data_IF_921687482896
#
_entry.id   IF_921687482896
#
_cell.length_a   1.000
_cell.length_b   1.000
_cell.length_c   1.000
_cell.angle_alpha   90.00
_cell.angle_beta   90.00
_cell.angle_gamma   90.00
#
_symmetry.space_group_name_H-M   'P 1'
#
loop_
_entity.id
_entity.type
_entity.pdbx_description
1 polymer ?
#
# COMPACT_ATOMS: atom_id res chain seq x y z
N UNK A 1 45.71 -81.91 40.49
CA UNK A 1 44.70 -81.33 39.67
C UNK A 1 44.76 -79.73 39.68
N UNK A 2 45.55 -78.99 38.72
CA UNK A 2 46.28 -77.70 38.95
C UNK A 2 45.21 -76.83 37.97
N UNK A 3 44.59 -76.18 37.91
CA UNK A 3 43.92 -75.28 36.87
C UNK A 3 44.20 -73.42 38.25
N UNK A 4 45.05 -72.96 37.70
CA UNK A 4 45.04 -71.59 37.11
C UNK A 4 44.68 -70.68 36.28
N UNK A 5 43.82 -69.92 36.52
CA UNK A 5 42.73 -69.53 34.86
C UNK A 5 43.08 -68.21 35.65
N UNK A 6 43.86 -67.40 35.04
CA UNK A 6 43.90 -65.45 34.91
C UNK A 6 43.41 -65.01 34.01
N UNK A 7 41.25 -64.73 34.30
CA UNK A 7 40.28 -64.38 33.63
C UNK A 7 40.85 -62.83 33.63
N UNK A 8 41.78 -62.33 32.88
CA UNK A 8 41.89 -61.15 31.86
C UNK A 8 40.40 -60.82 31.62
N UNK A 9 39.73 -59.80 31.93
CA UNK A 9 38.49 -59.10 31.53
C UNK A 9 38.72 -58.48 30.47
N UNK A 10 38.22 -58.65 29.30
CA UNK A 10 38.05 -57.86 28.48
C UNK A 10 36.99 -56.40 28.29
N UNK A 11 37.89 -55.41 28.38
CA UNK A 11 36.20 -54.17 28.20
C UNK A 11 35.11 -54.73 27.43
N UNK A 12 34.44 -54.69 27.86
CA UNK A 12 32.91 -54.20 27.21
C UNK A 12 32.67 -53.58 26.24
N UNK A 13 32.73 -53.88 24.66
CA UNK A 13 32.79 -52.95 23.46
C UNK A 13 31.00 -52.65 23.39
N UNK A 14 30.05 -52.68 23.84
CA UNK A 14 28.64 -52.19 23.92
C UNK A 14 28.11 -51.27 24.18
N UNK A 15 29.14 -51.00 25.33
CA UNK A 15 29.13 -49.05 25.91
C UNK A 15 29.19 -47.97 25.40
N UNK A 16 30.05 -47.99 24.03
CA UNK A 16 30.74 -46.97 23.58
C UNK A 16 29.50 -46.73 21.87
N UNK A 17 29.04 -47.77 21.76
CA UNK A 17 27.75 -47.65 20.93
C UNK A 17 27.09 -46.79 21.04
N UNK A 18 26.60 -46.99 22.87
CA UNK A 18 25.28 -46.21 23.54
C UNK A 18 25.31 -45.26 23.42
N UNK A 19 27.00 -44.79 23.49
CA UNK A 19 27.08 -43.33 24.17
C UNK A 19 27.47 -42.32 22.86
N UNK A 20 27.94 -43.25 21.61
CA UNK A 20 27.64 -42.24 20.47
C UNK A 20 26.50 -42.04 19.96
N UNK A 21 25.64 -43.49 19.98
CA UNK A 21 24.08 -42.86 19.73
C UNK A 21 23.66 -42.40 20.57
N UNK A 22 23.82 -42.05 21.72
CA UNK A 22 23.13 -40.85 22.80
C UNK A 22 23.72 -39.55 22.47
N UNK A 23 25.15 -39.59 21.84
CA UNK A 23 25.68 -38.00 21.79
C UNK A 23 25.59 -37.85 19.79
N UNK A 24 25.31 -38.57 19.22
CA UNK A 24 24.53 -37.99 17.84
C UNK A 24 22.93 -37.42 17.79
N UNK A 25 22.33 -38.16 18.55
CA UNK A 25 21.07 -37.07 19.10
C UNK A 25 20.83 -35.83 19.62
N UNK A 26 22.01 -35.50 19.35
CA UNK A 26 22.14 -33.70 20.38
C UNK A 26 22.40 -32.59 18.77
N UNK A 27 21.98 -33.54 17.46
CA UNK A 27 21.75 -32.38 15.98
C UNK A 27 20.34 -32.16 16.29
N UNK A 28 20.24 -31.04 16.64
CA UNK A 28 19.22 -29.65 16.11
C UNK A 28 17.98 -30.31 16.95
N UNK A 29 17.10 -30.50 18.25
CA UNK A 29 16.06 -30.31 18.50
C UNK A 29 15.85 -28.35 18.21
N UNK A 30 15.08 -28.43 16.62
CA UNK A 30 15.04 -27.25 16.40
C UNK A 30 13.10 -27.84 17.05
N UNK A 31 12.69 -26.57 18.29
CA UNK A 31 11.86 -26.25 18.61
C UNK A 31 10.72 -25.66 17.67
N UNK A 32 9.08 -26.45 17.18
CA UNK A 32 7.98 -26.41 16.31
C UNK A 32 8.01 -25.15 15.86
N UNK A 33 8.46 -23.82 17.14
CA UNK A 33 8.47 -22.78 16.93
C UNK A 33 9.63 -22.24 16.22
N UNK A 34 10.50 -22.89 16.10
CA UNK A 34 11.84 -22.13 15.45
C UNK A 34 11.57 -22.46 14.31
N UNK A 35 10.91 -23.84 13.59
CA UNK A 35 11.32 -24.30 12.48
C UNK A 35 10.40 -23.44 11.48
N UNK A 36 8.76 -23.33 12.46
CA UNK A 36 7.96 -22.19 11.82
C UNK A 36 8.76 -21.02 12.08
N UNK A 37 9.14 -20.30 12.48
CA UNK A 37 9.98 -19.09 12.39
C UNK A 37 10.90 -19.17 10.95
N UNK A 38 12.06 -20.04 11.04
CA UNK A 38 12.48 -20.17 9.92
C UNK A 38 11.57 -20.51 8.37
N UNK A 39 11.08 -21.32 8.00
CA UNK A 39 9.89 -21.20 7.42
C UNK A 39 8.95 -19.83 6.54
N UNK A 40 8.82 -19.08 7.48
CA UNK A 40 8.42 -17.97 7.72
C UNK A 40 9.19 -16.60 7.27
N UNK A 41 10.97 -17.07 7.88
CA UNK A 41 11.61 -16.03 7.01
C UNK A 41 12.10 -16.38 5.96
N UNK A 42 12.21 -17.29 5.53
CA UNK A 42 12.80 -18.13 4.25
C UNK A 42 11.85 -17.49 2.87
N UNK A 43 10.40 -17.56 3.98
CA UNK A 43 9.75 -17.48 2.42
C UNK A 43 9.38 -15.67 2.15
N UNK A 44 9.68 -15.52 3.64
CA UNK A 44 9.76 -13.34 3.69
C UNK A 44 10.38 -13.54 2.63
N UNK A 45 11.56 -13.56 2.76
CA UNK A 45 13.30 -13.45 2.15
C UNK A 45 12.59 -13.78 1.00
N UNK A 46 12.66 -14.98 0.39
CA UNK A 46 12.90 -15.13 -1.60
C UNK A 46 11.57 -14.18 -2.09
N UNK A 47 10.59 -14.15 -1.25
CA UNK A 47 9.73 -12.89 -1.76
C UNK A 47 9.77 -11.49 -1.44
N UNK A 48 10.88 -10.67 -1.04
CA UNK A 48 11.51 -9.32 -1.31
C UNK A 48 12.67 -9.79 -2.12
N UNK A 49 13.29 -10.81 -2.14
CA UNK A 49 14.41 -10.82 -3.25
C UNK A 49 13.63 -11.17 -4.79
N UNK A 50 12.76 -11.59 -4.67
CA UNK A 50 11.95 -11.60 -6.31
C UNK A 50 11.15 -10.64 -6.55
N UNK A 51 10.24 -9.95 -5.61
CA UNK A 51 8.93 -9.17 -6.07
C UNK A 51 9.40 -7.88 -5.53
N UNK A 52 10.82 -7.42 -5.17
CA UNK A 52 11.49 -5.97 -4.01
C UNK A 52 10.11 -5.75 -3.15
N UNK A 53 10.72 -4.85 -1.98
CA UNK A 53 9.51 -4.39 -1.70
C UNK A 53 8.38 -3.13 -2.48
N UNK A 54 7.13 -3.48 -2.06
CA UNK A 54 6.28 -2.45 -2.74
C UNK A 54 6.44 -1.46 -1.81
N UNK A 55 7.10 -0.16 -3.04
CA UNK A 55 7.14 0.97 -1.87
C UNK A 55 5.77 1.47 -1.57
N UNK A 56 5.75 1.43 -0.25
CA UNK A 56 4.30 2.02 0.03
C UNK A 56 4.74 4.06 0.51
N UNK A 57 4.18 4.21 -1.13
CA UNK A 57 4.18 5.79 -0.97
C UNK A 57 3.06 5.90 0.20
N UNK A 58 4.01 6.68 1.37
CA UNK A 58 2.86 7.26 2.07
C UNK A 58 2.64 8.15 1.60
N UNK A 59 1.24 8.77 1.66
CA UNK A 59 0.92 9.92 1.05
C UNK A 59 1.38 11.03 1.98
N UNK A 60 1.59 12.21 0.62
CA UNK A 60 3.07 12.93 1.09
C UNK A 60 2.72 14.03 1.77
N UNK A 61 1.06 14.04 2.38
CA UNK A 61 0.46 14.86 3.61
C UNK A 61 0.44 14.45 4.69
N UNK A 62 1.15 12.87 5.29
CA UNK A 62 0.83 12.62 6.52
C UNK A 62 1.98 12.91 6.98
N UNK A 63 2.41 13.46 8.78
CA UNK A 63 2.82 13.98 9.30
C UNK A 63 3.68 12.72 9.81
N UNK A 64 4.74 13.11 10.59
CA UNK A 64 5.73 11.97 11.61
C UNK A 64 4.65 12.12 12.64
N UNK A 65 4.54 12.97 13.48
CA UNK A 65 3.80 13.18 14.54
C UNK A 65 2.18 12.12 14.18
N UNK A 66 1.56 12.17 12.77
CA UNK A 66 0.23 11.66 12.87
C UNK A 66 0.51 9.90 13.21
N UNK A 67 1.92 9.81 12.33
CA UNK A 67 2.69 8.12 12.43
C UNK A 67 2.79 8.00 13.94
N UNK A 68 3.69 8.68 14.36
CA UNK A 68 4.02 8.53 15.91
C UNK A 68 2.38 7.94 16.66
N UNK A 69 1.48 8.93 16.71
CA UNK A 69 0.04 8.43 16.38
C UNK A 69 -0.56 7.18 16.28
N UNK A 70 -0.37 6.83 15.16
CA UNK A 70 -0.80 5.62 14.46
C UNK A 70 0.21 4.62 15.61
N UNK A 71 1.17 4.70 15.53
CA UNK A 71 2.22 3.43 16.41
C UNK A 71 1.24 3.09 17.74
N UNK A 72 1.50 4.42 18.48
CA UNK A 72 0.30 4.51 19.77
C UNK A 72 -0.87 4.13 19.95
N UNK A 73 -1.61 3.97 18.82
CA UNK A 73 -2.74 3.29 18.35
C UNK A 73 -2.47 1.64 18.53
N UNK A 74 -1.49 1.21 17.86
CA UNK A 74 -1.38 0.29 18.05
C UNK A 74 -0.70 -0.67 19.14
N UNK A 75 -0.07 -0.12 19.55
CA UNK A 75 0.29 -0.09 21.17
C UNK A 75 -0.64 -1.22 21.73
N UNK A 76 -1.50 0.34 21.96
CA UNK A 76 -2.74 0.10 22.89
C UNK A 76 -3.78 -0.56 22.41
N UNK A 77 -3.73 -1.45 21.28
CA UNK A 77 -4.59 -2.64 20.63
C UNK A 77 -3.52 -4.01 20.89
N UNK A 78 -2.62 -3.34 21.02
CA UNK A 78 -1.89 -4.95 21.63
C UNK A 78 -2.07 -5.40 23.14
N UNK A 79 -2.25 -4.42 23.80
CA UNK A 79 -2.91 -4.11 25.19
C UNK A 79 -4.14 -4.95 25.14
N UNK A 80 -4.82 -4.63 24.34
CA UNK A 80 -6.45 -5.31 24.59
C UNK A 80 -6.55 -6.62 24.22
N UNK A 81 -4.90 -7.21 23.03
CA UNK A 81 -5.19 -8.28 22.27
C UNK A 81 -4.23 -9.26 23.97
N UNK A 82 -3.78 -8.94 24.37
CA UNK A 82 -2.59 -9.33 25.38
C UNK A 82 -3.57 -9.31 27.09
N UNK A 83 -4.61 -8.89 27.16
CA UNK A 83 -5.79 -8.35 28.71
C UNK A 83 -5.90 -9.69 29.21
N UNK A 84 -5.84 -10.12 30.04
CA UNK A 84 -6.30 -11.57 30.64
C UNK A 84 -7.34 -11.31 31.47
N UNK A 85 -7.93 -10.46 32.50
CA UNK A 85 -9.02 -10.24 32.64
C UNK A 85 -10.35 -9.52 32.18
N UNK A 86 -11.78 -9.47 32.38
CA UNK A 86 -12.43 -8.61 31.53
C UNK A 86 -12.44 -7.14 32.16
N UNK A 87 -11.82 -6.48 33.04
CA UNK A 87 -11.54 -5.38 33.85
C UNK A 87 -10.62 -4.77 33.11
N UNK A 88 -9.48 -5.66 33.10
CA UNK A 88 -8.07 -5.00 31.97
C UNK A 88 -8.28 -4.48 30.55
N UNK A 89 -9.09 -5.70 30.03
CA UNK A 89 -10.26 -5.40 28.36
C UNK A 89 -10.55 -4.53 28.68
N UNK A 90 -11.52 -4.17 29.38
CA UNK A 90 -12.01 -2.90 29.50
C UNK A 90 -11.50 -1.22 29.59
N UNK A 91 -10.55 -1.87 30.43
CA UNK A 91 -10.26 -0.32 30.43
C UNK A 91 -9.02 0.26 29.43
N UNK A 92 -8.36 -1.03 29.00
CA UNK A 92 -7.03 -1.07 27.65
C UNK A 92 -8.53 -0.12 26.71
N UNK A 93 -9.32 -1.06 26.31
CA UNK A 93 -10.54 -0.61 25.43
C UNK A 93 -10.65 0.97 25.51
N UNK A 94 -11.35 1.28 26.81
CA UNK A 94 -11.23 2.85 26.73
C UNK A 94 -9.76 3.65 26.22
N UNK A 95 -8.60 3.08 26.42
CA UNK A 95 -7.45 4.27 26.22
C UNK A 95 -7.12 3.93 24.77
N UNK A 96 -7.50 2.80 24.11
CA UNK A 96 -7.70 2.46 22.59
C UNK A 96 -8.83 3.28 22.22
N UNK A 97 -9.79 3.45 22.29
CA UNK A 97 -10.54 4.75 21.84
C UNK A 97 -10.30 6.06 21.92
N UNK A 98 -9.80 6.50 23.09
CA UNK A 98 -9.39 7.77 22.88
C UNK A 98 -7.94 7.88 22.16
N UNK A 99 -7.45 7.44 21.86
CA UNK A 99 -5.97 7.18 21.38
C UNK A 99 -6.65 7.54 19.90
N UNK A 100 -7.43 6.01 19.55
CA UNK A 100 -8.28 6.29 18.32
C UNK A 100 -8.97 7.28 17.46
N UNK A 101 -9.73 8.01 18.56
CA UNK A 101 -10.13 9.57 18.24
C UNK A 101 -9.06 10.70 18.01
N UNK A 102 -7.88 10.42 18.30
CA UNK A 102 -6.73 11.46 18.28
C UNK A 102 -6.46 11.07 17.31
N UNK A 103 -6.08 9.86 16.57
CA UNK A 103 -5.34 10.06 15.33
C UNK A 103 -6.17 10.22 14.11
N UNK A 104 -7.53 9.83 14.19
CA UNK A 104 -8.67 10.24 13.28
C UNK A 104 -8.99 11.75 12.89
N UNK A 105 -8.51 12.60 14.06
CA UNK A 105 -8.56 14.10 14.15
C UNK A 105 -7.44 14.59 13.28
N UNK A 106 -6.03 14.03 13.72
CA UNK A 106 -4.46 14.17 13.58
C UNK A 106 -4.58 13.84 11.87
N UNK A 107 -5.17 12.45 11.32
CA UNK A 107 -5.10 12.83 9.67
C UNK A 107 -6.06 13.64 9.04
N UNK A 108 -7.38 13.94 9.90
CA UNK A 108 -7.95 15.21 9.00
C UNK A 108 -7.37 16.26 8.85
N UNK A 109 -6.48 17.22 10.31
CA UNK A 109 -5.77 18.11 10.13
C UNK A 109 -4.85 18.07 9.05
N UNK A 110 -4.12 17.21 9.25
CA UNK A 110 -3.02 16.56 8.09
C UNK A 110 -3.31 16.69 6.51
N UNK A 111 -4.46 16.16 6.42
CA UNK A 111 -5.37 16.51 4.55
C UNK A 111 -5.70 18.05 4.69
N UNK A 112 -6.18 18.39 5.71
CA UNK A 112 -6.88 20.03 5.61
C UNK A 112 -5.85 20.95 5.14
N UNK A 113 -4.37 20.46 5.96
CA UNK A 113 -3.74 21.66 5.58
C UNK A 113 -2.52 21.06 4.20
N UNK A 114 -2.57 20.18 4.22
CA UNK A 114 -1.78 19.98 2.89
C UNK A 114 -2.80 20.46 1.17
N UNK A 115 -4.19 20.56 1.61
CA UNK A 115 -5.24 20.93 0.93
C UNK A 115 -4.67 22.36 0.57
N UNK A 116 -4.94 23.37 2.14
CA UNK A 116 -4.27 24.48 2.30
C UNK A 116 -3.24 25.26 1.34
N UNK A 117 -1.90 24.61 1.87
CA UNK A 117 -0.60 24.34 1.40
C UNK A 117 -0.66 24.27 -0.04
N UNK A 118 -1.64 23.48 -0.77
CA UNK A 118 -1.97 23.84 -2.01
C UNK A 118 -2.61 25.12 -2.78
N UNK A 119 -3.62 25.48 -2.47
CA UNK A 119 -4.52 26.48 -2.62
C UNK A 119 -3.72 27.49 -2.35
N UNK A 120 -2.97 28.03 -1.42
CA UNK A 120 -1.88 29.17 -0.95
C UNK A 120 -1.16 29.27 -2.41
N UNK A 121 -0.27 28.05 -2.80
CA UNK A 121 0.60 27.60 -3.46
C UNK A 121 -0.25 28.15 -5.14
N UNK A 122 -1.17 27.90 -5.19
CA UNK A 122 -2.18 27.88 -6.40
C UNK A 122 -2.20 29.69 -6.54
N UNK A 123 -2.65 29.69 -5.62
CA UNK A 123 -2.90 31.67 -5.46
C UNK A 123 -1.56 32.44 -5.80
N UNK A 124 -0.59 31.54 -5.05
CA UNK A 124 0.60 32.36 -5.60
C UNK A 124 1.14 32.19 -6.91
N UNK A 125 0.78 31.47 -7.36
CA UNK A 125 1.25 31.31 -9.01
C UNK A 125 0.12 31.94 -9.72
N UNK A 126 -0.88 32.44 -8.95
CA UNK A 126 -2.16 32.92 -9.64
C UNK A 126 -1.36 34.57 -10.30
N UNK A 127 -0.78 34.86 -9.06
CA UNK A 127 -1.03 36.55 -8.95
C UNK A 127 0.65 36.45 -9.53
N UNK A 128 1.84 35.55 -9.54
CA UNK A 128 2.71 36.12 -10.61
C UNK A 128 2.80 35.70 -12.02
N UNK A 129 1.77 35.06 -12.78
CA UNK A 129 1.48 34.44 -13.74
C UNK A 129 2.33 33.30 -14.15
N UNK A 130 2.33 32.71 -12.92
CA UNK A 130 3.24 31.27 -13.46
C UNK A 130 1.81 30.08 -13.93
N UNK A 131 1.03 30.23 -15.02
CA UNK A 131 -0.05 29.54 -15.27
C UNK A 131 0.29 27.52 -15.22
N UNK A 132 1.14 27.48 -15.75
CA UNK A 132 1.93 26.02 -15.72
C UNK A 132 1.82 25.53 -14.52
N UNK A 133 2.32 25.81 -13.24
CA UNK A 133 2.13 25.69 -11.90
C UNK A 133 1.05 25.66 -11.47
N UNK A 134 0.10 26.78 -11.63
CA UNK A 134 -1.05 26.66 -11.23
C UNK A 134 -2.20 25.91 -11.93
N UNK A 135 -1.81 25.24 -13.02
CA UNK A 135 -2.84 24.15 -13.63
C UNK A 135 -2.39 23.16 -13.10
N UNK A 136 -1.14 22.82 -12.88
CA UNK A 136 -0.54 21.15 -12.13
C UNK A 136 -1.11 21.58 -10.55
N UNK A 137 -1.58 21.91 -9.72
CA UNK A 137 -1.67 22.35 -8.88
C UNK A 137 -3.11 22.23 -8.35
N UNK A 138 -3.67 23.12 -9.44
CA UNK A 138 -5.61 22.54 -9.72
C UNK A 138 -5.71 21.08 -10.00
N UNK A 139 -4.88 20.51 -11.17
CA UNK A 139 -5.08 19.26 -11.55
C UNK A 139 -4.72 17.92 -10.30
N UNK A 140 -3.67 18.12 -9.66
CA UNK A 140 -3.34 17.76 -7.73
C UNK A 140 -4.90 17.99 -7.02
N UNK A 141 -5.27 19.06 -6.97
CA UNK A 141 -6.53 19.67 -6.10
C UNK A 141 -8.12 18.82 -6.58
N UNK A 142 -8.40 18.73 -8.16
CA UNK A 142 -9.17 18.40 -8.25
C UNK A 142 -9.71 16.82 -8.70
N UNK A 143 -8.44 16.11 -8.15
CA UNK A 143 -8.43 14.59 -8.35
C UNK A 143 -8.47 13.87 -9.88
N UNK A 144 -8.68 12.61 -10.05
CA UNK A 144 -9.18 11.91 -11.23
C UNK A 144 -11.00 11.87 -11.17
N UNK A 145 -11.57 13.02 -11.30
CA UNK A 145 -12.86 12.89 -12.01
C UNK A 145 -12.67 12.06 -13.16
N UNK A 146 -13.93 11.05 -12.35
CA UNK A 146 -14.19 10.08 -13.89
C UNK A 146 -15.24 11.11 -14.74
N UNK A 147 -14.88 11.34 -16.08
CA UNK A 147 -15.18 12.40 -16.82
C UNK A 147 -16.12 10.75 -17.57
N UNK A 148 -17.91 11.12 -17.18
CA UNK A 148 -18.41 10.16 -17.70
C UNK A 148 -18.25 10.32 -19.63
N UNK A 149 -18.38 9.39 -20.03
CA UNK A 149 -18.09 9.24 -21.71
C UNK A 149 -19.25 10.06 -21.73
N UNK A 150 -19.20 11.21 -22.68
CA UNK A 150 -20.75 12.09 -23.03
C UNK A 150 -20.74 11.26 -24.48
N UNK A 151 -21.78 10.56 -24.57
CA UNK A 151 -22.33 9.99 -25.88
C UNK A 151 -22.64 11.14 -27.13
N UNK A 152 -21.66 11.47 -28.40
CA UNK A 152 -21.76 11.98 -29.06
C UNK A 152 -22.79 11.82 -30.11
N UNK A 153 -23.81 12.67 -30.55
CA UNK A 153 -24.83 12.68 -31.33
C UNK A 153 -24.48 12.37 -32.88
N UNK A 154 -24.86 11.74 -33.28
CA UNK A 154 -24.88 11.22 -34.84
C UNK A 154 -25.27 12.68 -35.67
N UNK A 155 -24.92 12.72 -36.98
CA UNK A 155 -25.91 14.24 -37.59
C UNK A 155 -27.30 13.85 -37.68
N UNK A 156 -27.63 12.56 -37.51
CA UNK A 156 -29.33 12.04 -37.47
C UNK A 156 -30.16 12.72 -35.98
N UNK A 157 -28.62 12.79 -35.00
CA UNK A 157 -29.26 12.88 -33.80
C UNK A 157 -29.16 11.62 -32.89
N UNK A 158 -28.57 10.79 -33.07
CA UNK A 158 -28.70 9.35 -32.62
C UNK A 158 -27.42 9.41 -31.78
N UNK A 159 -27.46 8.57 -30.60
CA UNK A 159 -26.73 8.62 -29.68
C UNK A 159 -25.43 7.23 -30.15
N UNK A 160 -23.60 7.90 -30.18
CA UNK A 160 -22.83 7.32 -30.70
C UNK A 160 -21.86 6.94 -28.94
N UNK A 161 -22.13 5.84 -29.00
CA UNK A 161 -21.75 5.34 -27.56
C UNK A 161 -20.04 4.19 -28.01
N UNK A 162 -19.42 4.69 -29.06
CA UNK A 162 -18.75 3.39 -29.56
C UNK A 162 -17.16 4.78 -30.19
N UNK A 163 -16.19 4.98 -29.28
CA UNK A 163 -15.22 5.66 -29.47
C UNK A 163 -14.61 5.79 -30.76
N UNK A 164 -14.70 4.49 -31.64
CA UNK A 164 -14.15 5.02 -33.22
C UNK A 164 -14.95 5.93 -34.16
N UNK A 165 -16.62 5.59 -33.59
CA UNK A 165 -17.68 5.91 -34.45
C UNK A 165 -17.71 7.47 -34.11
N UNK A 166 -17.36 8.05 -32.62
CA UNK A 166 -17.37 9.17 -31.76
C UNK A 166 -16.07 9.81 -32.88
N UNK A 167 -14.82 9.44 -32.95
CA UNK A 167 -13.60 10.02 -33.92
C UNK A 167 -13.86 10.42 -34.89
N UNK A 168 -14.89 9.55 -36.02
CA UNK A 168 -15.62 9.57 -37.33
C UNK A 168 -16.38 10.94 -37.57
N UNK A 169 -17.19 10.87 -36.28
CA UNK A 169 -18.36 12.24 -35.99
C UNK A 169 -17.39 13.15 -35.96
N UNK A 170 -16.67 13.31 -35.35
CA UNK A 170 -15.67 14.74 -34.56
C UNK A 170 -14.89 15.24 -36.51
N UNK A 171 -14.64 14.12 -37.62
CA UNK A 171 -13.46 14.20 -38.09
C UNK A 171 -14.72 15.09 -39.62
N UNK A 172 -16.04 14.33 -39.31
CA UNK A 172 -17.00 14.55 -40.32
C UNK A 172 -17.26 16.35 -39.27
N UNK A 173 -17.66 16.57 -38.65
CA UNK A 173 -17.86 17.92 -38.26
C UNK A 173 -17.07 18.75 -38.46
N UNK A 174 -15.26 18.49 -38.26
CA UNK A 174 -14.56 19.72 -38.38
C UNK A 174 -14.36 19.65 -39.49
N UNK A 175 -14.84 18.79 -41.00
CA UNK A 175 -14.49 18.68 -42.63
C UNK A 175 -15.70 20.14 -42.83
N UNK A 176 -16.59 19.63 -42.27
CA UNK A 176 -17.76 20.66 -42.74
C UNK A 176 -17.70 22.11 -42.32
N UNK A 177 -17.32 22.21 -41.06
CA UNK A 177 -17.25 23.86 -40.28
C UNK A 177 -16.10 24.47 -41.05
N UNK A 178 -14.80 23.38 -41.19
CA UNK A 178 -13.58 24.50 -41.78
C UNK A 178 -13.32 24.20 -43.27
N UNK A 179 -13.87 23.23 -43.37
CA UNK A 179 -13.65 23.46 -45.41
C UNK A 179 -14.84 23.68 -46.11
N UNK A 180 -15.67 24.82 -45.44
CA UNK A 180 -16.65 25.10 -46.30
C UNK A 180 -16.13 25.71 -47.53
N UNK A 181 -17.33 25.94 -48.82
CA UNK A 181 -16.75 26.51 -49.97
C UNK A 181 -16.97 27.83 -49.60
N UNK A 182 -16.30 29.11 -50.50
CA UNK A 182 -17.17 29.95 -50.36
C UNK A 182 -18.63 30.03 -50.96
N UNK A 183 -18.89 30.86 -50.29
CA UNK A 183 -20.76 30.91 -50.18
C UNK A 183 -20.79 31.66 -51.83
N UNK A 184 -21.72 31.32 -52.33
CA UNK A 184 -21.95 31.30 -53.84
C UNK A 184 -22.23 32.88 -54.17
N UNK A 185 -23.23 33.12 -53.29
CA UNK A 185 -23.27 35.02 -52.93
C UNK A 185 -22.57 35.48 -51.81
N UNK A 186 -21.62 36.53 -52.48
CA UNK A 186 -20.76 36.99 -51.63
C UNK A 186 -22.12 37.77 -50.79
N UNK A 187 -21.66 37.96 -49.28
CA UNK A 187 -22.90 39.00 -48.47
C UNK A 187 -22.80 40.49 -49.00
N UNK A 188 -23.75 40.69 -49.19
CA UNK A 188 -24.16 42.23 -49.78
C UNK A 188 -24.07 43.01 -48.30
N UNK A 189 -22.68 43.65 -48.49
CA UNK A 189 -22.25 44.82 -47.09
C UNK A 189 -22.55 45.94 -48.20
N UNK A 190 -23.96 46.69 -47.35
CA UNK A 190 -23.91 48.30 -47.52
C UNK A 190 -23.11 48.49 -46.53
#
# INVERSE_FOLDING_TARGET
MDFTGSHYAKPNRPYLHQQKVQEDYGRQETTVESNWKGIKEAITSTRHEVLDYKKHHHKEWITADTLDKIQERRNKKAAINTSRTRAEKAKAQAEYTEVNMQVKRSIRTDKRRYVEDLATTAEKDAREGNMRQLYGTTKKLSGNRRKPERPVKSKEGMLITNVEQQRNRWVEHFKELLNRPAPLNPPNIE
#
